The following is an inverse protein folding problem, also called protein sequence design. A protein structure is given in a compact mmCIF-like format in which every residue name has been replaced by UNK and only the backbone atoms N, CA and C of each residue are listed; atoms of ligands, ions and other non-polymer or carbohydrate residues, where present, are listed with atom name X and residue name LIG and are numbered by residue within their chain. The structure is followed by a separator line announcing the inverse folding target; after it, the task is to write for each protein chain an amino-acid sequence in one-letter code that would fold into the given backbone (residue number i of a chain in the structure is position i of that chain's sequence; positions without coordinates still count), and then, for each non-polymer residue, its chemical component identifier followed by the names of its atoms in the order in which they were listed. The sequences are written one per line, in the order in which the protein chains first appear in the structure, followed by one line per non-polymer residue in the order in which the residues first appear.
data_IF_825321754368
#
_entry.id   IF_825321754368
#
_cell.length_a   1.000
_cell.length_b   1.000
_cell.length_c   1.000
_cell.angle_alpha   90.00
_cell.angle_beta   90.00
_cell.angle_gamma   90.00
#
_symmetry.space_group_name_H-M   'P 1'
#
loop_
_entity.id
_entity.type
_entity.pdbx_description
1 polymer ?
#
# COMPACT_ATOMS: atom_id res chain seq x y z
N UNK A 1 -42.18 -71.48 11.26
CA UNK A 1 -42.06 -70.19 11.24
C UNK A 1 -41.23 -68.89 11.90
N UNK A 2 -40.87 -68.56 11.12
CA UNK A 2 -39.34 -67.66 10.90
C UNK A 2 -39.82 -66.21 12.16
N UNK A 3 -38.84 -66.01 13.00
CA UNK A 3 -38.54 -64.71 12.71
C UNK A 3 -37.46 -64.49 13.63
N UNK A 4 -36.71 -63.27 12.42
CA UNK A 4 -35.75 -62.85 12.22
C UNK A 4 -35.66 -61.29 12.85
N UNK A 5 -35.07 -60.67 14.25
CA UNK A 5 -35.39 -59.69 14.38
C UNK A 5 -33.54 -58.91 14.25
N UNK A 6 -33.73 -58.15 13.41
CA UNK A 6 -32.72 -57.12 12.87
C UNK A 6 -31.99 -56.27 13.91
N UNK A 7 -31.10 -55.96 14.05
CA UNK A 7 -29.98 -55.13 14.97
C UNK A 7 -29.73 -54.23 14.06
N UNK A 8 -30.31 -52.47 14.44
CA UNK A 8 -30.03 -51.82 13.96
C UNK A 8 -28.71 -51.06 14.42
N UNK A 9 -27.76 -51.13 14.16
CA UNK A 9 -26.43 -50.02 13.82
C UNK A 9 -26.53 -48.72 13.78
N UNK A 10 -26.48 -47.67 14.78
CA UNK A 10 -26.56 -46.15 14.33
C UNK A 10 -25.13 -45.84 13.65
N UNK A 11 -25.19 -45.03 12.39
CA UNK A 11 -24.26 -44.56 12.14
C UNK A 11 -23.99 -43.24 12.89
N UNK A 12 -22.62 -43.03 13.35
CA UNK A 12 -22.48 -41.79 13.44
C UNK A 12 -22.41 -40.86 12.75
N UNK A 13 -22.61 -38.91 12.77
CA UNK A 13 -22.23 -38.05 11.92
C UNK A 13 -21.00 -37.62 11.20
N UNK A 14 -20.41 -38.10 10.41
CA UNK A 14 -19.39 -37.35 9.70
C UNK A 14 -19.36 -36.01 9.82
N UNK A 15 -18.45 -35.56 10.90
CA UNK A 15 -17.88 -34.05 10.61
C UNK A 15 -17.53 -33.83 9.17
N UNK A 16 -18.84 -32.30 8.41
CA UNK A 16 -18.30 -32.47 7.27
C UNK A 16 -16.65 -31.31 7.31
N UNK A 17 -15.80 -31.76 6.51
CA UNK A 17 -14.55 -30.42 6.46
C UNK A 17 -15.19 -28.64 6.56
N UNK A 18 -15.03 -28.21 7.85
CA UNK A 18 -15.12 -26.79 7.66
C UNK A 18 -14.34 -26.39 6.49
N UNK A 19 -14.87 -26.24 4.89
CA UNK A 19 -13.81 -25.60 4.23
C UNK A 19 -13.67 -23.79 4.75
N UNK A 20 -12.77 -23.55 5.18
CA UNK A 20 -12.17 -22.04 5.84
C UNK A 20 -12.19 -21.43 4.81
N UNK A 21 -13.68 -20.18 4.58
CA UNK A 21 -13.62 -19.19 3.42
C UNK A 21 -12.54 -18.98 3.52
N UNK A 22 -12.17 -18.29 2.22
CA UNK A 22 -10.58 -17.68 2.00
C UNK A 22 -10.29 -16.08 2.14
N UNK A 23 -9.76 -15.98 3.40
CA UNK A 23 -9.69 -14.84 3.84
C UNK A 23 -9.58 -13.82 2.20
N UNK A 24 -10.34 -12.46 3.01
CA UNK A 24 -10.43 -11.65 2.40
C UNK A 24 -9.29 -10.97 1.79
N UNK A 25 -8.93 -10.96 0.21
CA UNK A 25 -7.68 -10.20 -0.18
C UNK A 25 -7.62 -8.63 0.51
N UNK A 26 -6.46 -8.61 1.60
CA UNK A 26 -6.00 -7.25 2.01
C UNK A 26 -5.45 -6.26 0.90
N UNK A 27 -6.32 -5.09 1.01
CA UNK A 27 -6.06 -4.40 0.35
C UNK A 27 -4.56 -3.34 0.67
N UNK A 28 -3.27 -3.49 -0.08
CA UNK A 28 -2.40 -2.85 0.55
C UNK A 28 -2.35 -1.42 0.35
N UNK A 29 -1.45 -0.53 1.98
CA UNK A 29 -1.64 0.67 1.73
C UNK A 29 -0.82 1.21 0.53
N UNK A 30 -1.43 2.37 -0.16
CA UNK A 30 0.29 2.67 -0.98
C UNK A 30 0.82 3.97 -0.29
N UNK A 31 2.28 4.38 0.06
CA UNK A 31 2.92 5.42 0.59
C UNK A 31 3.64 6.12 -0.45
N UNK A 32 3.25 6.88 -1.02
CA UNK A 32 3.97 7.61 -2.49
C UNK A 32 4.76 9.25 -1.85
N UNK A 33 6.08 8.40 -1.74
CA UNK A 33 6.83 10.19 -1.54
C UNK A 33 6.90 11.00 -3.19
N UNK A 34 6.76 12.36 -2.82
CA UNK A 34 6.48 13.21 -3.91
C UNK A 34 8.04 13.75 -4.18
N UNK A 35 8.21 14.22 -5.03
CA UNK A 35 9.47 14.63 -5.47
C UNK A 35 10.15 14.40 -7.01
N UNK A 36 11.40 15.01 -7.40
CA UNK A 36 11.32 15.11 -9.09
C UNK A 36 12.42 14.13 -8.82
N UNK A 37 12.66 13.49 -10.82
CA UNK A 37 13.75 12.60 -10.80
C UNK A 37 14.99 13.14 -11.36
N UNK A 38 16.42 12.46 -10.90
CA UNK A 38 17.47 12.59 -11.79
C UNK A 38 18.29 13.37 -10.68
N UNK A 39 19.37 12.95 -10.48
CA UNK A 39 20.86 13.80 -9.21
C UNK A 39 20.61 15.11 -9.19
N UNK A 40 20.33 16.05 -9.75
CA UNK A 40 20.25 16.96 -10.37
C UNK A 40 19.05 17.51 -8.67
N UNK A 41 18.32 16.55 -8.49
CA UNK A 41 17.07 17.38 -7.59
C UNK A 41 17.18 16.39 -6.07
N UNK A 42 18.70 15.71 -6.38
CA UNK A 42 18.89 14.86 -4.70
C UNK A 42 18.91 16.15 -3.86
N UNK A 43 18.62 15.56 -2.28
CA UNK A 43 19.04 16.54 -1.48
C UNK A 43 18.41 17.78 -1.65
N UNK A 44 17.43 18.34 -2.63
CA UNK A 44 16.35 19.40 -2.57
C UNK A 44 15.42 19.40 -1.83
N UNK A 45 14.61 20.34 -1.00
CA UNK A 45 13.86 20.32 -0.09
C UNK A 45 12.59 19.79 -0.81
N UNK A 46 12.40 19.76 -2.10
CA UNK A 46 11.12 18.75 -2.61
C UNK A 46 11.54 17.81 -3.20
N UNK A 47 12.80 16.87 -2.74
CA UNK A 47 12.63 15.47 -2.55
C UNK A 47 12.23 15.32 -1.10
N UNK A 48 12.08 15.46 -0.18
CA UNK A 48 11.87 14.73 0.99
C UNK A 48 10.96 13.85 0.78
N UNK A 49 9.93 13.95 0.14
CA UNK A 49 9.49 13.19 -0.47
C UNK A 49 9.70 11.55 -0.58
N UNK A 50 10.46 11.50 -1.51
CA UNK A 50 11.51 10.76 -1.89
C UNK A 50 12.15 9.95 -0.61
N UNK A 51 12.98 10.77 -0.09
CA UNK A 51 14.10 10.49 1.35
C UNK A 51 13.32 10.19 2.18
N UNK A 52 12.10 10.34 2.45
CA UNK A 52 10.99 9.75 3.89
C UNK A 52 10.45 8.26 3.26
N UNK A 53 10.74 7.73 1.92
CA UNK A 53 9.81 6.40 1.35
C UNK A 53 11.53 5.60 0.95
N UNK A 54 12.54 6.06 0.78
CA UNK A 54 14.05 5.19 1.21
C UNK A 54 13.73 4.84 2.41
N UNK A 55 13.88 5.66 3.40
CA UNK A 55 13.97 5.82 4.53
C UNK A 55 13.11 4.30 5.33
N UNK A 56 11.95 4.47 5.11
CA UNK A 56 10.90 3.65 5.27
C UNK A 56 11.08 1.90 4.84
N UNK A 57 11.47 2.02 2.98
CA UNK A 57 11.78 0.99 2.68
C UNK A 57 13.22 0.31 3.21
N UNK A 58 14.15 0.91 3.98
CA UNK A 58 15.16 0.88 4.78
C UNK A 58 15.26 0.06 5.95
N UNK A 59 13.99 0.74 7.01
CA UNK A 59 13.43 0.54 8.31
C UNK A 59 13.10 -0.62 8.34
N UNK A 60 11.74 -1.27 6.88
CA UNK A 60 11.30 -2.53 6.79
C UNK A 60 11.99 -3.37 5.76
N UNK A 61 13.00 -3.18 5.41
CA UNK A 61 13.49 -4.26 4.29
C UNK A 61 13.08 -4.33 3.41
N UNK A 62 12.04 -3.30 2.77
CA UNK A 62 11.21 -3.40 1.11
C UNK A 62 12.66 -2.72 0.40
N UNK A 63 12.80 -3.66 -0.82
CA UNK A 63 13.21 -3.20 -2.31
C UNK A 63 12.50 -2.48 -3.08
N UNK A 64 12.65 -0.96 -3.52
CA UNK A 64 11.88 -0.33 -4.43
C UNK A 64 13.23 -0.51 -5.71
N UNK A 65 12.78 -1.80 -6.11
CA UNK A 65 13.55 -1.65 -7.87
C UNK A 65 12.67 -2.41 -9.12
N UNK A 66 11.13 -1.86 -8.66
CA UNK A 66 9.90 -2.23 -9.62
C UNK A 66 9.93 -1.53 -10.26
N UNK A 67 10.25 -0.95 -11.50
CA UNK A 67 9.71 0.34 -12.33
C UNK A 67 8.48 -0.07 -13.22
N UNK A 68 7.34 0.85 -13.01
CA UNK A 68 5.97 0.62 -13.60
C UNK A 68 5.47 1.94 -12.85
N UNK A 69 4.47 2.12 -13.92
CA UNK A 69 3.25 3.38 -13.82
C UNK A 69 4.09 4.50 -13.63
N UNK A 70 4.97 4.75 -14.35
CA UNK A 70 6.14 5.94 -14.44
C UNK A 70 6.46 6.02 -12.81
N UNK A 71 6.91 5.27 -12.31
CA UNK A 71 7.35 5.06 -10.45
C UNK A 71 8.13 4.23 -10.46
N UNK A 72 9.12 4.28 -9.55
CA UNK A 72 9.97 3.14 -8.56
C UNK A 72 8.72 2.44 -7.64
N UNK A 73 8.65 1.09 -7.52
CA UNK A 73 7.97 0.96 -7.17
C UNK A 73 8.59 -0.14 -6.20
N UNK A 74 8.52 -0.13 -4.76
CA UNK A 74 8.93 -1.63 -3.47
C UNK A 74 7.51 -2.04 -3.20
N UNK A 75 7.48 -3.55 -3.16
CA UNK A 75 6.46 -4.38 -2.36
C UNK A 75 6.83 -4.84 -1.11
N UNK A 76 6.10 -5.07 -0.16
CA UNK A 76 5.86 -5.74 1.09
C UNK A 76 5.20 -5.48 2.51
N UNK A 77 5.89 -5.61 3.47
CA UNK A 77 4.87 -5.25 5.13
C UNK A 77 5.24 -4.80 5.71
N UNK A 78 4.38 -4.01 6.71
CA UNK A 78 5.21 -3.10 7.60
C UNK A 78 4.36 -3.71 9.00
N UNK A 79 5.00 -4.39 9.75
CA UNK A 79 4.11 -5.81 10.40
C UNK A 79 3.45 -6.90 9.52
N UNK A 80 1.96 -7.11 9.60
CA UNK A 80 1.11 -7.68 9.00
C UNK A 80 0.14 -6.84 7.82
N UNK A 81 0.67 -6.00 7.93
CA UNK A 81 -0.12 -4.99 7.19
C UNK A 81 0.45 -4.58 5.39
N UNK A 82 -0.11 -5.33 4.29
CA UNK A 82 0.57 -5.05 3.14
C UNK A 82 0.97 -3.44 2.65
N UNK A 83 1.86 -3.26 2.01
CA UNK A 83 2.22 -1.87 1.79
C UNK A 83 3.11 -1.85 0.26
N UNK A 84 3.04 -0.75 -0.48
CA UNK A 84 3.56 -0.49 -1.63
C UNK A 84 3.99 0.84 -1.54
N UNK A 85 5.17 0.92 -1.74
CA UNK A 85 6.21 2.06 -1.75
C UNK A 85 6.42 2.72 -3.40
N UNK A 86 5.75 3.92 -3.06
CA UNK A 86 5.78 4.45 -4.57
C UNK A 86 6.56 5.80 -4.65
N UNK A 87 7.67 5.85 -6.09
CA UNK A 87 8.40 7.05 -6.03
C UNK A 87 8.11 7.35 -7.33
N UNK A 88 7.24 8.25 -7.60
CA UNK A 88 7.02 9.15 -9.52
C UNK A 88 7.93 9.35 -9.64
N UNK A 89 8.29 8.59 -10.89
CA UNK A 89 9.05 8.86 -11.83
C UNK A 89 9.05 10.62 -12.75
N UNK A 90 8.44 10.99 -12.36
CA UNK A 90 7.51 11.99 -13.07
C UNK A 90 7.78 13.45 -12.81
N UNK A 91 7.69 14.19 -12.96
CA UNK A 91 7.93 15.78 -12.48
C UNK A 91 7.03 15.75 -11.40
N UNK A 92 7.38 16.41 -10.53
CA UNK A 92 6.57 16.95 -9.15
C UNK A 92 5.01 17.54 -9.93
N UNK A 93 4.84 18.52 -10.79
CA UNK A 93 3.26 18.62 -11.34
C UNK A 93 2.50 17.41 -12.04
N UNK A 94 3.39 16.61 -12.32
CA UNK A 94 2.54 15.19 -13.07
C UNK A 94 2.58 14.31 -12.04
N UNK A 95 2.81 13.99 -10.62
CA UNK A 95 3.09 12.89 -9.81
C UNK A 95 1.47 12.55 -9.86
N UNK A 96 -0.02 12.94 -10.05
CA UNK A 96 -0.82 12.62 -9.97
C UNK A 96 -1.16 11.85 -11.20
N UNK A 97 -0.29 11.61 -12.57
CA UNK A 97 -0.92 10.79 -13.56
C UNK A 97 -0.43 9.57 -13.43
N UNK A 98 1.24 9.05 -12.23
CA UNK A 98 1.57 7.94 -11.95
C UNK A 98 0.55 7.26 -10.71
N UNK A 99 0.10 8.53 -9.66
CA UNK A 99 -0.25 7.94 -8.55
C UNK A 99 -1.86 7.42 -8.71
N UNK A 100 -2.47 7.94 -10.21
CA UNK A 100 -3.92 7.54 -10.30
C UNK A 100 -4.03 6.56 -10.94
N UNK A 101 -2.60 5.94 -11.63
CA UNK A 101 -2.31 4.59 -12.69
C UNK A 101 -2.08 3.75 -11.52
N UNK A 102 -1.37 4.10 -10.58
CA UNK A 102 -1.32 2.74 -9.24
C UNK A 102 -2.61 2.18 -8.65
N UNK A 103 -3.36 3.18 -8.40
CA UNK A 103 -4.65 3.62 -7.57
C UNK A 103 -5.96 2.94 -8.19
N UNK A 104 -5.77 3.02 -9.71
CA UNK A 104 -6.54 2.29 -10.37
C UNK A 104 -6.89 0.88 -10.67
N UNK A 105 -4.94 0.66 -10.83
CA UNK A 105 -4.98 -0.56 -11.15
C UNK A 105 -4.39 -1.66 -9.89
N UNK A 106 -4.55 -1.53 -9.02
CA UNK A 106 -4.20 -2.35 -8.02
C UNK A 106 -5.91 -2.01 -6.72
N UNK A 107 -7.07 -1.22 -7.86
CA UNK A 107 -7.87 -1.09 -6.63
C UNK A 107 -7.91 -0.38 -5.33
N UNK A 108 -6.70 0.85 -4.92
CA UNK A 108 -6.52 0.98 -3.74
C UNK A 108 -7.48 1.93 -3.17
N UNK A 109 -8.14 1.78 -1.95
CA UNK A 109 -8.84 2.89 -1.66
C UNK A 109 -8.55 4.33 -1.33
N UNK A 110 -8.33 5.48 -1.45
CA UNK A 110 -8.26 6.20 -1.25
C UNK A 110 -7.87 6.61 0.14
N UNK A 111 -8.67 5.93 1.07
CA UNK A 111 -8.21 6.27 2.77
C UNK A 111 -6.87 5.22 2.90
N UNK A 112 -6.76 4.58 2.15
CA UNK A 112 -4.72 3.82 2.24
C UNK A 112 -4.03 4.76 1.47
N UNK A 113 -4.47 5.58 1.03
CA UNK A 113 -3.22 6.98 0.34
C UNK A 113 -2.54 7.43 1.09
N UNK A 114 -1.23 7.11 1.15
CA UNK A 114 -0.37 8.26 2.13
C UNK A 114 0.17 9.06 1.11
N UNK A 115 0.02 10.40 0.70
CA UNK A 115 0.94 10.96 0.37
C UNK A 115 2.04 11.54 0.85
N UNK A 116 3.52 11.88 0.75
CA UNK A 116 4.53 12.64 1.43
C UNK A 116 5.29 13.70 0.86
N UNK A 117 5.21 14.78 1.14
CA UNK A 117 5.92 15.83 0.33
C UNK A 117 6.17 16.94 1.01
N UNK A 118 6.82 17.77 0.21
CA UNK A 118 7.39 19.05 1.49
C UNK A 118 5.96 20.25 1.56
N UNK A 119 5.76 20.75 2.85
CA UNK A 119 5.00 21.60 3.16
C UNK A 119 5.81 23.02 3.35
N UNK A 120 5.73 24.09 1.73
CA UNK A 120 6.44 25.25 2.99
C UNK A 120 6.03 25.56 4.06
N UNK A 121 4.89 25.41 4.35
CA UNK A 121 4.20 26.40 5.14
C UNK A 121 4.02 25.98 6.58
N UNK A 122 4.89 24.91 6.57
CA UNK A 122 5.39 24.26 7.39
C UNK A 122 6.91 24.11 8.54
N UNK A 123 7.22 25.27 9.98
CA UNK A 123 8.29 25.27 9.99
C UNK A 123 9.36 23.86 9.93
N UNK A 124 10.70 24.36 9.87
CA UNK A 124 11.47 23.10 9.35
C UNK A 124 11.61 21.95 10.95
N UNK A 125 11.71 20.74 10.48
CA UNK A 125 11.52 19.69 11.12
C UNK A 125 9.63 19.22 11.94
N UNK A 126 8.95 19.83 11.41
CA UNK A 126 7.50 19.64 12.07
C UNK A 126 6.96 18.54 10.80
N UNK A 127 6.46 17.68 11.04
CA UNK A 127 5.81 16.74 10.29
C UNK A 127 4.05 17.02 10.68
N UNK A 128 3.31 17.26 9.82
CA UNK A 128 1.44 17.19 10.07
C UNK A 128 0.77 16.38 9.31
N UNK A 129 -0.16 15.21 9.74
CA UNK A 129 -0.85 14.46 9.02
C UNK A 129 -2.03 15.04 8.80
N UNK A 130 -2.78 14.87 7.98
CA UNK A 130 -4.39 15.77 7.69
C UNK A 130 -4.65 14.30 6.74
N UNK A 131 -6.00 13.72 7.32
CA UNK A 131 -6.77 12.66 7.39
C UNK A 131 -7.53 13.30 5.69
N UNK A 132 -7.91 15.09 5.51
CA UNK A 132 -8.52 15.52 4.30
C UNK A 132 -7.63 16.76 4.81
N UNK A 133 -7.34 17.25 3.69
CA UNK A 133 -6.65 18.38 3.05
C UNK A 133 -6.74 18.97 1.81
N UNK A 134 -6.49 20.25 1.46
CA UNK A 134 -7.23 20.58 0.04
C UNK A 134 -5.53 20.93 -0.23
N UNK A 135 -4.95 21.01 -1.58
CA UNK A 135 -3.74 20.96 -1.90
C UNK A 135 -2.56 22.27 -1.48
N UNK A 136 -3.27 22.87 -0.48
CA UNK A 136 -2.45 23.74 0.09
C UNK A 136 -0.86 24.72 -0.52
N UNK A 137 -2.01 24.95 -1.53
CA UNK A 137 -0.69 25.36 -2.47
C UNK A 137 0.40 25.02 -3.19
N UNK A 138 0.38 23.65 -2.55
CA UNK A 138 1.02 22.19 -3.76
C UNK A 138 0.72 22.52 -4.98
N UNK A 139 1.70 21.84 -5.69
CA UNK A 139 1.19 21.83 -7.33
C UNK A 139 1.11 20.32 -7.75
N UNK A 140 1.58 19.32 -6.76
CA UNK A 140 2.09 17.94 -7.14
C UNK A 140 0.68 17.09 -6.10
#
# INVERSE_FOLDING_TARGET
MSTTSTTTTASSPTERPVVESPKPKQQPWLIVGLGNPGKKYQSTRHNVGFEMVDAIAEAEGISISSVSFKALLGKGFIGDVPVMLAKPQTFMNASGESVGAIVSYYKIPLKQVLVIFDDLDLPFAKLRLLPKGGHGGHNG
#
